data_IF_665454423159
#
_entry.id   IF_665454423159
#
_cell.length_a   1.000
_cell.length_b   1.000
_cell.length_c   1.000
_cell.angle_alpha   90.00
_cell.angle_beta   90.00
_cell.angle_gamma   90.00
#
_symmetry.space_group_name_H-M   'P 1'
#
loop_
_entity.id
_entity.type
_entity.pdbx_description
1 polymer ?
#
# COMPACT_ATOMS: atom_id res chain seq x y z
N UNK A 1 -19.30 -20.47 -32.12
CA UNK A 1 -20.13 -20.59 -30.99
C UNK A 1 -20.04 -19.45 -29.84
N UNK A 2 -20.49 -18.06 -30.68
CA UNK A 2 -20.25 -16.63 -30.62
C UNK A 2 -20.18 -16.06 -29.20
N UNK A 3 -20.90 -17.07 -28.24
CA UNK A 3 -21.11 -16.48 -26.98
C UNK A 3 -19.93 -17.10 -26.06
N UNK A 4 -19.85 -18.38 -26.37
CA UNK A 4 -18.92 -19.30 -25.87
C UNK A 4 -17.50 -18.52 -25.86
N UNK A 5 -16.85 -17.75 -27.15
CA UNK A 5 -15.81 -16.90 -26.97
C UNK A 5 -15.84 -15.30 -26.21
N UNK A 6 -17.09 -14.75 -26.58
CA UNK A 6 -17.55 -13.51 -25.93
C UNK A 6 -17.13 -13.85 -24.18
N UNK A 7 -17.82 -14.67 -23.68
CA UNK A 7 -17.35 -15.59 -22.21
C UNK A 7 -15.99 -15.47 -21.85
N UNK A 8 -15.14 -16.22 -22.61
CA UNK A 8 -14.22 -16.55 -22.64
C UNK A 8 -13.18 -15.51 -22.33
N UNK A 9 -13.38 -14.48 -23.25
CA UNK A 9 -13.04 -12.97 -23.15
C UNK A 9 -13.25 -12.51 -21.90
N UNK A 10 -14.46 -12.26 -21.72
CA UNK A 10 -14.84 -11.52 -20.53
C UNK A 10 -14.23 -12.44 -19.57
N UNK A 11 -14.22 -13.75 -19.07
CA UNK A 11 -13.67 -14.28 -17.84
C UNK A 11 -11.99 -14.04 -18.15
N UNK A 12 -11.31 -14.01 -18.86
CA UNK A 12 -10.09 -13.76 -19.02
C UNK A 12 -9.55 -12.55 -18.04
N UNK A 13 -10.53 -10.91 -18.56
CA UNK A 13 -10.17 -10.01 -18.40
C UNK A 13 -10.58 -9.67 -17.19
N UNK A 14 -11.59 -10.22 -16.18
CA UNK A 14 -11.44 -10.25 -15.27
C UNK A 14 -10.46 -10.20 -14.15
N UNK A 15 -9.71 -11.78 -14.60
CA UNK A 15 -8.78 -12.40 -13.48
C UNK A 15 -7.77 -11.88 -14.17
N UNK A 16 -7.34 -10.65 -14.80
CA UNK A 16 -6.28 -9.82 -14.96
C UNK A 16 -6.71 -8.74 -14.46
N UNK A 17 -7.23 -8.49 -13.36
CA UNK A 17 -7.39 -7.39 -12.50
C UNK A 17 -8.31 -6.04 -12.98
N UNK A 18 -8.71 -6.48 -14.51
CA UNK A 18 -10.13 -5.24 -14.93
C UNK A 18 -11.27 -5.39 -14.74
N UNK A 19 -11.48 -4.36 -13.73
CA UNK A 19 -12.95 -4.40 -13.59
C UNK A 19 -14.16 -4.06 -14.36
N UNK A 20 -15.27 -4.90 -14.11
CA UNK A 20 -16.34 -4.89 -14.98
C UNK A 20 -16.66 -3.36 -15.48
N UNK A 21 -16.28 -2.69 -15.08
CA UNK A 21 -16.94 -0.73 -15.35
C UNK A 21 -15.68 -0.19 -16.53
N UNK A 22 -14.72 -1.64 -16.68
CA UNK A 22 -14.10 -0.87 -18.13
C UNK A 22 -14.51 -0.52 -19.25
N UNK A 23 -16.00 -1.29 -19.01
CA UNK A 23 -17.38 -1.26 -20.42
C UNK A 23 -17.76 -0.86 -20.43
N UNK A 24 -18.21 0.54 -19.74
CA UNK A 24 -19.45 1.19 -19.34
C UNK A 24 -19.11 2.44 -20.66
N UNK A 25 -20.31 2.57 -21.36
CA UNK A 25 -20.24 3.39 -22.70
C UNK A 25 -20.05 4.68 -21.98
N UNK A 26 -20.71 5.30 -20.96
CA UNK A 26 -20.21 6.33 -19.98
C UNK A 26 -19.10 6.57 -19.12
N UNK A 27 -18.05 5.80 -19.24
CA UNK A 27 -16.62 5.79 -18.61
C UNK A 27 -17.16 5.32 -17.23
N UNK A 28 -15.91 5.00 -16.26
CA UNK A 28 -15.91 4.43 -14.81
C UNK A 28 -17.22 5.60 -13.99
N UNK A 29 -17.94 5.03 -13.77
CA UNK A 29 -19.10 6.04 -12.22
C UNK A 29 -18.08 6.88 -11.62
N UNK A 30 -18.67 8.11 -11.74
CA UNK A 30 -18.39 9.11 -10.59
C UNK A 30 -18.64 8.67 -9.50
N UNK A 31 -16.88 8.55 -8.96
CA UNK A 31 -16.87 7.87 -7.32
C UNK A 31 -16.10 6.91 -7.92
N UNK A 32 -16.04 5.85 -8.83
CA UNK A 32 -15.04 5.09 -9.07
C UNK A 32 -13.48 4.85 -8.41
N UNK A 33 -13.08 6.20 -9.18
CA UNK A 33 -11.41 6.79 -8.23
C UNK A 33 -11.63 7.15 -7.02
N UNK A 34 -12.87 7.19 -6.21
CA UNK A 34 -12.83 7.37 -4.53
C UNK A 34 -12.55 5.86 -4.21
N UNK A 35 -13.13 4.69 -4.95
CA UNK A 35 -12.65 3.45 -4.52
C UNK A 35 -11.21 3.05 -4.64
N UNK A 36 -10.14 3.44 -5.64
CA UNK A 36 -9.66 2.84 -6.14
C UNK A 36 -8.42 3.87 -4.60
N UNK A 37 -8.87 5.10 -4.42
CA UNK A 37 -7.99 5.35 -3.31
C UNK A 37 -8.66 5.63 -1.88
N UNK A 38 -9.94 5.56 -1.88
CA UNK A 38 -10.51 4.83 -0.45
C UNK A 38 -9.76 4.97 0.53
N UNK A 39 -10.24 4.58 2.23
CA UNK A 39 -10.33 4.15 3.38
C UNK A 39 -8.87 4.65 3.77
N UNK A 40 -8.45 5.83 3.38
CA UNK A 40 -6.97 6.35 3.84
C UNK A 40 -5.97 6.16 3.82
N UNK A 41 -5.89 5.61 1.97
CA UNK A 41 -4.71 5.11 1.30
C UNK A 41 -4.32 6.65 0.59
N UNK A 42 -3.31 6.60 0.36
CA UNK A 42 -2.66 7.99 0.32
C UNK A 42 -1.60 7.84 -1.53
N UNK A 43 -1.39 7.02 -2.10
CA UNK A 43 -0.72 6.91 -3.19
C UNK A 43 -0.77 5.68 -3.58
N UNK A 44 -0.85 5.51 -4.98
CA UNK A 44 -0.84 4.02 -5.46
C UNK A 44 0.90 3.93 -6.45
N UNK A 45 1.24 5.10 -6.17
CA UNK A 45 2.95 4.51 -6.64
C UNK A 45 3.61 5.02 -5.38
N UNK A 46 4.06 3.93 -4.65
CA UNK A 46 5.22 3.80 -3.71
C UNK A 46 6.16 4.09 -3.85
N UNK A 47 7.31 4.57 -3.34
CA UNK A 47 8.28 4.97 -3.85
C UNK A 47 9.08 3.74 -2.71
N UNK A 48 9.67 2.79 -3.52
CA UNK A 48 10.29 1.61 -3.52
C UNK A 48 11.34 1.97 -4.61
N UNK A 49 12.60 1.56 -3.51
CA UNK A 49 13.16 1.72 -4.75
C UNK A 49 15.04 0.97 -3.87
N UNK A 50 15.63 0.20 -4.97
CA UNK A 50 17.05 -0.40 -4.26
C UNK A 50 18.38 -0.29 -5.18
N UNK A 51 19.38 0.17 -4.29
CA UNK A 51 20.75 -0.01 -5.02
C UNK A 51 21.54 -1.09 -5.12
N UNK A 52 22.38 -1.73 -5.91
CA UNK A 52 23.28 -2.98 -5.49
C UNK A 52 23.80 -2.12 -4.31
N UNK A 53 24.50 -1.20 -4.01
CA UNK A 53 25.28 -1.03 -3.08
C UNK A 53 24.66 -0.65 -1.83
N UNK A 54 23.41 -0.14 -1.81
CA UNK A 54 22.43 -0.09 -0.36
C UNK A 54 21.07 -0.77 -0.19
N UNK A 55 21.04 -1.75 -1.01
CA UNK A 55 19.84 -2.89 -0.69
C UNK A 55 18.75 -1.75 -1.31
N UNK A 56 17.46 -3.00 -1.32
CA UNK A 56 16.09 -2.79 -0.97
C UNK A 56 15.74 -1.19 0.19
N UNK A 57 15.06 -0.18 -0.32
CA UNK A 57 14.17 0.12 0.54
C UNK A 57 12.89 0.66 0.72
N UNK A 58 12.42 0.32 1.08
CA UNK A 58 10.96 0.41 1.36
C UNK A 58 10.99 2.49 1.85
N UNK A 59 10.31 3.43 1.42
CA UNK A 59 10.52 4.44 1.88
C UNK A 59 8.77 4.90 2.26
N UNK A 60 8.03 4.77 1.12
CA UNK A 60 6.46 4.75 1.36
C UNK A 60 5.63 3.54 0.58
N UNK A 61 4.64 3.33 1.39
CA UNK A 61 3.47 2.22 1.24
C UNK A 61 2.70 3.10 0.78
N UNK A 62 1.09 1.76 -0.08
CA UNK A 62 0.61 2.19 -0.40
C UNK A 62 -0.73 2.75 0.87
N UNK A 63 -0.20 2.43 1.99
CA UNK A 63 -0.61 2.58 3.63
C UNK A 63 -0.46 3.86 4.03
N UNK A 64 0.92 3.80 3.61
CA UNK A 64 2.11 5.47 4.38
C UNK A 64 3.58 5.37 4.17
N UNK A 65 3.86 6.15 5.37
CA UNK A 65 5.06 6.37 5.61
C UNK A 65 6.10 5.13 6.40
N UNK A 66 7.16 4.83 6.16
CA UNK A 66 7.59 3.77 6.35
C UNK A 66 8.55 4.08 7.24
N UNK A 67 8.53 3.78 8.37
CA UNK A 67 9.26 4.24 9.87
C UNK A 67 10.33 3.11 9.78
N UNK A 68 10.30 2.05 9.80
CA UNK A 68 11.79 1.08 10.10
C UNK A 68 11.34 -0.31 9.61
N UNK A 69 12.62 -0.71 8.97
CA UNK A 69 12.46 -1.70 8.52
C UNK A 69 13.27 -3.00 9.54
N UNK A 70 11.94 -4.11 8.74
CA UNK A 70 13.07 -4.91 9.91
C UNK A 70 13.50 -5.98 8.75
N UNK A 71 15.03 -6.73 9.32
CA UNK A 71 16.21 -7.23 9.03
C UNK A 71 16.13 -8.91 9.30
N UNK A 72 16.29 -9.84 8.97
CA UNK A 72 16.55 -11.21 9.65
C UNK A 72 18.22 -10.95 9.85
N UNK A 73 18.73 -12.36 10.12
CA UNK A 73 19.80 -12.72 10.23
C UNK A 73 21.00 -12.77 9.18
N UNK A 74 20.82 -12.73 7.75
CA UNK A 74 20.98 -12.70 6.56
C UNK A 74 20.99 -11.36 5.68
N UNK A 75 20.35 -10.36 6.59
CA UNK A 75 20.17 -9.11 6.04
C UNK A 75 19.09 -8.41 5.10
N UNK A 76 17.86 -9.82 4.60
CA UNK A 76 16.46 -9.70 4.49
C UNK A 76 16.15 -8.85 4.78
N UNK A 77 14.94 -8.19 3.97
CA UNK A 77 13.84 -7.11 4.76
C UNK A 77 12.72 -8.74 5.36
N UNK A 78 12.24 -8.72 6.06
CA UNK A 78 11.50 -9.76 6.48
C UNK A 78 10.19 -8.74 7.15
N UNK A 79 9.81 -7.65 7.29
CA UNK A 79 9.16 -6.85 7.52
C UNK A 79 9.27 -5.38 7.83
N UNK A 80 8.14 -4.39 7.98
CA UNK A 80 8.45 -2.83 8.17
C UNK A 80 7.34 -2.18 9.50
N UNK A 81 7.52 -1.14 9.45
CA UNK A 81 6.94 -0.53 10.95
C UNK A 81 6.42 0.85 9.45
N UNK A 82 5.39 1.44 9.83
CA UNK A 82 4.62 2.40 8.95
C UNK A 82 3.62 3.16 9.73
N UNK A 83 3.58 4.44 9.69
CA UNK A 83 2.56 4.97 9.72
C UNK A 83 1.47 5.15 8.66
N UNK A 84 0.24 4.54 9.04
CA UNK A 84 -0.99 4.96 7.90
C UNK A 84 -1.27 6.94 8.25
N UNK A 85 -0.85 7.34 6.95
CA UNK A 85 -0.87 8.62 7.37
C UNK A 85 -2.35 9.22 6.82
N UNK A 86 -3.01 8.66 5.69
CA UNK A 86 -4.67 8.86 5.76
C UNK A 86 -5.63 9.03 6.82
N UNK A 87 -5.26 7.74 7.94
CA UNK A 87 -6.66 7.38 9.24
C UNK A 87 -5.61 8.47 9.92
N UNK A 88 -4.03 8.82 10.24
CA UNK A 88 -4.05 9.62 11.37
C UNK A 88 -4.45 10.87 10.84
N UNK A 89 -4.69 11.51 9.42
CA UNK A 89 -4.83 13.14 9.14
C UNK A 89 -6.42 12.88 9.41
N UNK A 90 -7.18 11.69 8.97
CA UNK A 90 -8.73 12.04 9.22
C UNK A 90 -8.76 11.68 10.64
N UNK A 91 -8.36 10.84 11.67
CA UNK A 91 -8.33 11.46 13.28
C UNK A 91 -7.52 12.67 13.26
N UNK A 92 -6.90 13.24 12.83
CA UNK A 92 -6.44 14.73 13.67
C UNK A 92 -7.37 16.06 12.92
N UNK A 93 -8.60 15.74 11.75
CA UNK A 93 -9.52 16.44 11.38
C UNK A 93 -10.43 15.97 12.04
N UNK A 94 -10.60 14.92 12.76
CA UNK A 94 -12.19 14.58 13.88
C UNK A 94 -11.48 14.96 15.26
N UNK A 95 -10.76 16.34 15.34
CA UNK A 95 -10.17 16.47 16.92
C UNK A 95 -8.90 15.33 17.47
N UNK A 96 -9.09 14.64 17.05
CA UNK A 96 -7.74 13.83 18.28
C UNK A 96 -6.67 14.49 18.04
N UNK A 97 -5.55 14.51 19.34
CA UNK A 97 -4.42 14.95 19.44
C UNK A 97 -3.59 14.55 17.83
N UNK A 98 -2.42 15.59 17.65
CA UNK A 98 -1.70 14.57 16.94
C UNK A 98 -0.86 13.52 17.32
N UNK A 99 -0.52 13.97 18.42
CA UNK A 99 0.85 12.78 18.71
C UNK A 99 -0.15 11.62 19.36
N UNK A 100 -1.49 11.39 19.67
CA UNK A 100 -2.17 10.39 19.52
C UNK A 100 -2.96 9.43 18.89
N UNK A 101 -3.25 10.74 17.85
CA UNK A 101 -3.57 9.91 16.21
C UNK A 101 -2.23 9.60 15.19
N UNK A 102 -0.98 9.82 15.58
CA UNK A 102 0.15 9.41 15.37
C UNK A 102 0.09 7.50 15.69
N UNK A 103 0.21 7.86 16.92
CA UNK A 103 0.31 6.79 18.01
C UNK A 103 -0.35 5.47 17.08
N UNK A 104 -1.53 6.42 17.29
CA UNK A 104 -2.64 4.99 17.44
C UNK A 104 -2.79 4.30 15.53
N UNK A 105 -1.60 5.06 14.72
CA UNK A 105 -1.79 4.81 13.19
C UNK A 105 -0.80 3.76 12.66
N UNK A 106 -0.37 3.35 13.96
CA UNK A 106 1.35 3.14 13.45
C UNK A 106 1.09 1.70 13.46
N UNK A 107 1.14 1.10 12.18
CA UNK A 107 1.31 -0.57 12.00
C UNK A 107 2.55 -0.84 12.28
N UNK A 108 2.65 -2.33 11.79
CA UNK A 108 3.64 -2.95 11.56
C UNK A 108 3.29 -4.39 10.74
N UNK A 109 3.95 -4.81 9.77
CA UNK A 109 3.54 -5.79 8.83
C UNK A 109 4.62 -6.94 8.49
N UNK A 110 4.65 -7.62 8.13
CA UNK A 110 5.34 -8.63 7.83
C UNK A 110 6.45 -9.58 9.19
N UNK A 111 7.06 -10.14 9.76
CA UNK A 111 8.32 -10.41 10.45
C UNK A 111 9.00 -9.60 11.53
N UNK A 112 7.97 -8.15 11.48
CA UNK A 112 8.47 -7.32 12.30
C UNK A 112 8.93 -7.59 13.76
N UNK A 113 8.61 -8.51 14.51
CA UNK A 113 8.82 -8.94 15.84
C UNK A 113 10.01 -9.76 16.09
N UNK A 114 10.02 -10.60 14.69
CA UNK A 114 11.47 -11.40 14.58
C UNK A 114 12.62 -10.54 14.09
N UNK A 115 12.58 -9.48 14.01
CA UNK A 115 13.59 -9.30 13.67
C UNK A 115 14.97 -9.22 14.66
N UNK A 116 16.07 -9.98 13.49
CA UNK A 116 17.71 -9.46 13.97
C UNK A 116 18.11 -8.27 13.93
N UNK A 117 17.51 -7.24 13.10
CA UNK A 117 17.92 -6.04 12.80
C UNK A 117 17.07 -4.71 12.74
N UNK A 118 16.74 -3.62 12.97
CA UNK A 118 16.34 -2.91 12.95
C UNK A 118 17.00 -2.03 12.27
N UNK A 119 16.47 -1.30 10.93
CA UNK A 119 16.74 -0.02 10.30
C UNK A 119 15.65 0.94 10.32
N UNK A 120 16.89 2.31 10.38
CA UNK A 120 15.58 3.89 9.41
C UNK A 120 16.03 3.61 7.98
N UNK A 121 15.03 3.10 6.72
CA UNK A 121 15.39 3.16 5.71
C UNK A 121 15.81 4.33 5.08
N UNK A 122 16.02 5.51 5.78
CA UNK A 122 16.29 6.77 5.20
C UNK A 122 17.65 7.51 5.89
N UNK A 123 18.16 6.76 6.91
CA UNK A 123 19.49 6.65 7.42
C UNK A 123 20.54 5.43 7.38
N UNK A 124 20.10 4.31 6.81
CA UNK A 124 21.07 3.20 6.13
C UNK A 124 22.12 3.65 4.65
#
# INVERSE_FOLDING_TARGET
>A
DAINTAMRELFLQIVYGRTQSAFSEDGLPIGAGLEDLGKGLRSQIGTMYGTLAKGPRYLEMAEGYVIAIALDEGGEIIGYKFVNLGKMMDAIKKGVDPKDAYEKNIGTYGRFDQAAKVIDPRKA
#
